data_IF_433098931375
#
_entry.id   IF_433098931375
#
_cell.length_a   1.000
_cell.length_b   1.000
_cell.length_c   1.000
_cell.angle_alpha   90.00
_cell.angle_beta   90.00
_cell.angle_gamma   90.00
#
_symmetry.space_group_name_H-M   'P 1'
#
loop_
_entity.id
_entity.type
_entity.pdbx_description
1 polymer ?
#
# COMPACT_ATOMS: atom_id res chain seq x y z
N UNK A 1 9.69 -12.76 -65.24
CA UNK A 1 10.11 -12.99 -64.47
C UNK A 1 9.06 -11.79 -63.15
N UNK A 2 8.25 -12.60 -62.61
CA UNK A 2 7.74 -11.80 -61.77
C UNK A 2 8.03 -11.58 -60.24
N UNK A 3 8.85 -10.46 -59.71
CA UNK A 3 8.97 -10.28 -58.28
C UNK A 3 8.30 -10.07 -57.67
N UNK A 4 7.85 -11.14 -56.34
CA UNK A 4 7.08 -10.60 -55.71
C UNK A 4 7.79 -9.94 -54.41
N UNK A 5 6.64 -9.16 -54.31
CA UNK A 5 6.35 -7.99 -52.91
C UNK A 5 7.11 -8.85 -51.83
N UNK A 6 7.80 -8.33 -50.65
CA UNK A 6 7.50 -8.82 -49.30
C UNK A 6 6.33 -8.37 -48.62
N UNK A 7 6.05 -9.67 -48.13
CA UNK A 7 4.81 -9.47 -47.17
C UNK A 7 5.16 -8.70 -46.20
N UNK A 8 5.04 -7.61 -45.87
CA UNK A 8 5.55 -7.13 -44.63
C UNK A 8 4.46 -7.17 -43.55
N UNK A 9 5.09 -8.10 -42.45
CA UNK A 9 3.92 -8.55 -41.48
C UNK A 9 4.41 -7.80 -40.26
N UNK A 10 2.78 -6.61 -40.10
CA UNK A 10 2.82 -5.83 -39.30
C UNK A 10 3.21 -5.89 -37.85
N UNK A 11 4.36 -5.48 -36.98
CA UNK A 11 4.51 -5.14 -35.98
C UNK A 11 3.76 -4.21 -35.18
N UNK A 12 2.01 -4.44 -35.24
CA UNK A 12 0.99 -3.24 -34.71
C UNK A 12 0.35 -4.33 -33.33
N UNK A 13 1.28 -5.61 -33.07
CA UNK A 13 0.43 -6.49 -31.87
C UNK A 13 1.33 -6.38 -30.55
N UNK A 14 2.79 -6.45 -30.90
CA UNK A 14 3.30 -6.13 -29.34
C UNK A 14 3.58 -5.05 -29.26
N UNK A 15 3.38 -3.68 -29.76
CA UNK A 15 3.66 -2.35 -29.31
C UNK A 15 1.97 -2.35 -28.31
N UNK A 16 1.15 -2.66 -28.58
CA UNK A 16 -0.05 -2.61 -27.72
C UNK A 16 -0.08 -3.89 -26.68
N UNK A 17 0.53 -4.87 -25.99
CA UNK A 17 1.26 -5.43 -24.96
C UNK A 17 1.78 -4.64 -23.96
N UNK A 18 2.75 -4.00 -24.76
CA UNK A 18 4.01 -3.28 -24.02
C UNK A 18 3.12 -2.20 -23.25
N UNK A 19 2.22 -1.64 -23.85
CA UNK A 19 1.83 -0.66 -23.54
C UNK A 19 0.85 -0.45 -22.13
N UNK A 20 -0.03 -1.44 -22.40
CA UNK A 20 -1.07 -2.14 -21.15
C UNK A 20 -0.23 -2.61 -20.12
N UNK A 21 0.93 -3.14 -19.87
CA UNK A 21 2.14 -3.35 -18.68
C UNK A 21 2.49 -2.15 -18.38
N UNK A 22 2.93 -1.25 -19.03
CA UNK A 22 2.84 -0.35 -18.52
C UNK A 22 2.59 0.77 -17.77
N UNK A 23 1.21 0.80 -18.11
CA UNK A 23 -0.63 1.04 -17.70
C UNK A 23 -0.75 0.96 -15.94
N UNK A 24 -0.41 -1.03 -16.06
CA UNK A 24 -0.53 -1.28 -14.80
C UNK A 24 0.14 -1.32 -13.84
N UNK A 25 1.53 -0.95 -14.45
CA UNK A 25 2.57 -0.91 -12.88
C UNK A 25 1.99 0.83 -12.57
N UNK A 26 2.05 1.78 -13.63
CA UNK A 26 2.24 2.98 -13.07
C UNK A 26 0.74 3.07 -12.11
N UNK A 27 -0.47 2.64 -12.60
CA UNK A 27 -1.79 2.18 -11.84
C UNK A 27 -0.91 2.11 -10.70
N UNK A 28 -0.67 1.15 -10.11
CA UNK A 28 0.23 0.12 -8.99
C UNK A 28 0.73 0.91 -8.38
N UNK A 29 1.78 1.42 -8.85
CA UNK A 29 2.88 2.69 -8.01
C UNK A 29 1.86 3.63 -7.66
N UNK A 30 0.80 4.33 -8.16
CA UNK A 30 0.33 5.42 -7.57
C UNK A 30 -1.01 4.75 -6.39
N UNK A 31 -1.70 3.48 -6.62
CA UNK A 31 -2.68 2.90 -5.89
C UNK A 31 -1.37 2.73 -4.51
N UNK A 32 -0.22 2.19 -4.79
CA UNK A 32 0.54 2.06 -3.45
C UNK A 32 1.13 3.26 -2.33
N UNK A 33 1.15 4.28 -2.95
CA UNK A 33 0.65 5.82 -2.50
C UNK A 33 -0.04 5.65 -2.07
N UNK A 34 -0.81 6.23 -2.80
CA UNK A 34 -2.17 6.49 -1.70
C UNK A 34 -2.82 5.69 -0.92
N UNK A 35 -3.01 4.03 -0.91
CA UNK A 35 -3.16 3.56 0.06
C UNK A 35 -2.20 3.41 1.09
N UNK A 36 -0.87 3.59 1.20
CA UNK A 36 -0.10 4.18 2.18
C UNK A 36 -0.44 5.04 3.16
N UNK A 37 -0.87 6.33 1.64
CA UNK A 37 -1.08 7.56 2.77
C UNK A 37 -2.19 7.17 3.47
N UNK A 38 -3.50 6.41 3.42
CA UNK A 38 -4.25 6.08 3.50
C UNK A 38 -4.52 5.83 4.86
N UNK A 39 -3.17 4.12 4.88
CA UNK A 39 -2.88 3.62 6.48
C UNK A 39 -2.54 4.62 7.26
N UNK A 40 -1.68 5.74 6.63
CA UNK A 40 -1.00 6.74 7.94
C UNK A 40 -2.51 7.91 8.28
N UNK A 41 -3.10 8.16 7.68
CA UNK A 41 -4.16 8.69 7.90
C UNK A 41 -5.53 8.42 9.10
N UNK A 42 -5.34 6.70 7.96
CA UNK A 42 -6.47 5.89 9.01
C UNK A 42 -6.02 5.87 10.02
N UNK A 43 -4.82 5.83 10.68
CA UNK A 43 -4.22 5.51 12.36
C UNK A 43 -4.38 6.64 13.01
N UNK A 44 -4.06 7.68 12.49
CA UNK A 44 -4.60 9.05 13.10
C UNK A 44 -6.00 9.44 13.49
N UNK A 45 -6.59 8.49 12.69
CA UNK A 45 -7.87 8.71 12.99
C UNK A 45 -8.29 7.52 14.04
N UNK A 46 -7.86 6.80 14.00
CA UNK A 46 -7.79 5.66 15.23
C UNK A 46 -7.80 6.09 16.66
N UNK A 47 -6.47 6.49 16.16
CA UNK A 47 -6.30 7.07 17.84
C UNK A 47 -7.06 8.25 18.38
N UNK A 48 -7.69 9.31 17.15
CA UNK A 48 -8.52 10.09 17.88
C UNK A 48 -10.17 9.31 18.30
N UNK A 49 -10.79 8.23 17.67
CA UNK A 49 -11.37 7.88 17.84
C UNK A 49 -11.87 6.54 19.29
N UNK A 50 -10.51 6.39 19.42
CA UNK A 50 -10.48 5.67 20.69
C UNK A 50 -10.18 6.53 21.50
N UNK A 51 -9.51 7.92 21.34
CA UNK A 51 -9.19 8.76 22.73
C UNK A 51 -10.83 9.76 23.09
N UNK A 52 -11.55 9.74 22.15
CA UNK A 52 -13.25 10.62 21.68
C UNK A 52 -13.95 9.19 22.69
N UNK A 53 -14.01 7.72 22.54
CA UNK A 53 -14.53 7.07 23.57
C UNK A 53 -13.96 7.31 25.10
N UNK A 54 -12.38 7.07 25.26
CA UNK A 54 -12.15 7.36 26.31
C UNK A 54 -12.60 8.25 27.53
N UNK A 55 -13.11 9.56 26.63
CA UNK A 55 -12.88 10.97 26.83
C UNK A 55 -14.26 11.08 27.20
N UNK A 56 -15.37 10.14 26.92
CA UNK A 56 -16.85 10.26 27.05
C UNK A 56 -17.74 9.80 26.14
N UNK A 57 -17.61 10.22 24.37
CA UNK A 57 -18.13 10.01 23.43
C UNK A 57 -18.88 8.96 23.21
N UNK A 58 -18.89 8.12 24.01
CA UNK A 58 -19.70 6.83 24.14
C UNK A 58 -19.80 5.65 23.01
N UNK A 59 -20.49 4.75 22.79
CA UNK A 59 -19.95 3.47 22.75
C UNK A 59 -19.55 3.42 21.34
N UNK A 60 -20.72 4.50 19.87
CA UNK A 60 -20.36 5.09 18.95
C UNK A 60 -18.99 5.20 18.42
N UNK A 61 -18.53 5.76 19.41
CA UNK A 61 -16.86 6.21 19.12
C UNK A 61 -16.20 5.12 19.36
N UNK A 62 -16.53 4.17 19.82
CA UNK A 62 -15.68 2.83 19.85
C UNK A 62 -16.02 1.50 18.61
N UNK A 63 -16.90 1.80 18.13
CA UNK A 63 -18.04 1.23 17.16
C UNK A 63 -17.10 1.67 15.76
N UNK A 64 -17.06 3.00 15.55
CA UNK A 64 -16.59 3.87 14.36
C UNK A 64 -14.59 3.19 14.86
N UNK A 65 -14.23 3.18 16.09
CA UNK A 65 -12.97 2.93 16.17
C UNK A 65 -12.32 1.53 15.66
N UNK A 66 -13.16 0.47 15.87
CA UNK A 66 -13.52 -0.83 14.77
C UNK A 66 -13.26 -1.15 13.76
N UNK A 67 -14.89 -0.11 13.43
CA UNK A 67 -14.94 -0.48 11.27
C UNK A 67 -13.70 0.34 10.94
N UNK A 68 -13.25 1.36 11.29
CA UNK A 68 -12.14 1.91 10.44
C UNK A 68 -10.77 1.09 10.66
N UNK A 69 -10.53 0.59 11.91
CA UNK A 69 -9.73 -0.23 12.31
C UNK A 69 -9.43 -1.59 10.75
N UNK A 70 -10.39 -2.26 10.61
CA UNK A 70 -10.75 -2.98 9.71
C UNK A 70 -10.57 -2.67 7.87
N UNK A 71 -10.83 -1.13 7.91
CA UNK A 71 -10.81 -0.52 7.11
C UNK A 71 -9.01 -0.33 6.34
N UNK A 72 -8.46 0.07 7.84
CA UNK A 72 -7.34 0.55 7.87
C UNK A 72 -6.28 -0.87 7.28
N UNK A 73 -6.92 -1.85 8.10
CA UNK A 73 -6.11 -3.41 7.85
C UNK A 73 -6.69 -3.64 6.08
N UNK A 74 -7.17 -3.90 5.43
CA UNK A 74 -7.73 -3.79 4.59
C UNK A 74 -6.70 -2.81 3.19
N UNK A 75 -6.45 -1.64 3.74
CA UNK A 75 -5.25 -0.92 3.11
C UNK A 75 -4.04 -1.62 3.64
N UNK A 76 -3.71 -1.44 4.22
CA UNK A 76 -2.30 -2.63 4.58
C UNK A 76 -2.28 -3.56 3.61
N UNK A 77 -3.30 -4.83 3.38
CA UNK A 77 -3.04 -5.52 2.63
C UNK A 77 -2.94 -5.31 1.11
N UNK A 78 -4.14 -3.85 0.57
CA UNK A 78 -4.18 -3.65 -0.85
C UNK A 78 -2.61 -2.62 -0.63
N UNK A 79 -1.75 -2.50 0.15
CA UNK A 79 -0.61 -1.66 -0.25
C UNK A 79 0.48 -2.96 -0.58
N UNK A 80 0.26 -3.98 0.05
CA UNK A 80 1.23 -5.31 -0.59
C UNK A 80 0.56 -5.70 -2.00
N UNK A 81 -0.19 -5.70 -2.22
CA UNK A 81 -0.45 -6.48 -3.63
C UNK A 81 -0.81 -5.36 -4.52
N UNK A 82 -0.64 -3.93 -4.16
CA UNK A 82 -0.45 -2.86 -5.06
C UNK A 82 1.62 -2.54 -5.27
N UNK A 83 1.91 -3.53 -4.31
CA UNK A 83 3.75 -3.26 -4.29
C UNK A 83 4.20 -4.32 -5.37
N UNK A 84 3.41 -5.64 -5.16
CA UNK A 84 3.90 -6.74 -6.01
C UNK A 84 2.93 -6.08 -7.84
N UNK A 85 1.45 -5.70 -8.17
CA UNK A 85 1.28 -5.60 -8.85
C UNK A 85 2.06 -4.67 -9.90
N UNK A 86 2.40 -3.43 -8.99
CA UNK A 86 3.57 -2.59 -10.04
C UNK A 86 5.04 -2.87 -9.62
N UNK A 87 5.32 -4.21 -9.44
CA UNK A 87 6.64 -4.49 -9.63
C UNK A 87 7.82 -3.64 -8.62
N UNK A 88 7.20 -3.18 -7.99
CA UNK A 88 8.48 -2.19 -6.89
C UNK A 88 9.76 -3.19 -6.46
N UNK A 89 10.50 -2.58 -5.95
CA UNK A 89 11.95 -2.72 -5.61
C UNK A 89 11.75 -3.78 -4.96
N UNK A 90 12.76 -4.76 -4.32
CA UNK A 90 12.31 -6.04 -3.16
C UNK A 90 11.62 -5.39 -1.71
N UNK A 91 13.00 -4.44 -1.50
CA UNK A 91 12.79 -3.95 -0.20
C UNK A 91 11.33 -2.96 0.32
N UNK A 92 10.83 -2.65 -0.72
CA UNK A 92 9.50 -1.96 -0.48
C UNK A 92 8.29 -3.33 -0.74
N UNK A 93 8.43 -4.03 -1.76
CA UNK A 93 7.62 -5.38 -1.39
C UNK A 93 7.85 -5.76 0.17
N UNK A 94 9.34 -6.23 0.57
CA UNK A 94 9.32 -6.63 2.10
C UNK A 94 9.12 -5.68 3.05
N UNK A 95 8.85 -4.49 2.95
CA UNK A 95 8.31 -3.71 3.76
C UNK A 95 6.59 -3.17 4.00
N UNK A 96 5.98 -3.83 2.48
CA UNK A 96 4.62 -4.07 2.62
C UNK A 96 4.45 -5.20 2.73
N UNK A 97 5.15 -6.72 2.79
CA UNK A 97 4.38 -7.39 3.50
C UNK A 97 4.77 -7.26 5.41
N UNK A 98 5.62 -6.79 5.57
CA UNK A 98 6.14 -6.93 7.13
C UNK A 98 4.84 -5.83 7.58
N UNK A 99 4.24 -4.61 7.15
CA UNK A 99 3.26 -3.83 7.30
C UNK A 99 1.71 -4.72 7.06
N UNK A 100 1.67 -5.67 6.47
CA UNK A 100 0.59 -6.44 6.42
C UNK A 100 0.40 -7.51 7.36
N UNK A 101 1.76 -8.10 7.66
CA UNK A 101 1.85 -9.14 8.65
C UNK A 101 2.08 -8.11 9.88
N UNK A 102 2.26 -7.28 10.02
CA UNK A 102 2.20 -6.51 11.35
C UNK A 102 0.77 -5.85 12.14
N UNK A 103 0.07 -5.86 10.89
CA UNK A 103 -1.32 -5.09 10.78
C UNK A 103 -2.39 -6.11 11.37
N UNK A 104 -2.11 -7.53 11.01
CA UNK A 104 -2.82 -8.87 11.41
C UNK A 104 -2.91 -9.02 12.59
N UNK A 105 -1.69 -8.68 12.89
CA UNK A 105 -1.25 -9.34 13.99
C UNK A 105 -1.81 -8.17 15.54
N UNK A 106 -1.60 -6.85 15.05
CA UNK A 106 -2.03 -5.74 15.86
C UNK A 106 -3.92 -5.68 15.91
N UNK A 107 -4.49 -5.97 14.73
CA UNK A 107 -5.82 -6.28 14.90
C UNK A 107 -6.66 -7.61 15.87
N UNK A 108 -5.66 -8.82 15.59
CA UNK A 108 -5.94 -10.19 16.23
C UNK A 108 -5.49 -9.58 18.04
N UNK A 109 -4.56 -8.70 18.42
CA UNK A 109 -4.24 -8.39 19.84
C UNK A 109 -5.12 -7.60 20.19
N UNK A 110 -6.17 -6.91 19.24
CA UNK A 110 -6.99 -5.85 19.80
C UNK A 110 -8.47 -6.75 20.41
N UNK A 111 -8.56 -8.26 20.64
CA UNK A 111 -9.54 -8.96 21.02
C UNK A 111 -9.27 -9.06 22.79
N UNK A 112 -7.81 -9.50 22.67
CA UNK A 112 -6.97 -10.00 23.82
C UNK A 112 -7.13 -9.02 24.80
N UNK A 113 -7.22 -9.96 25.96
CA UNK A 113 -7.34 -9.32 27.18
C UNK A 113 -6.31 -8.73 28.12
N UNK A 114 -6.22 -7.89 28.82
CA UNK A 114 -5.15 -7.60 30.25
C UNK A 114 -4.16 -6.74 29.20
N UNK A 115 -2.48 -6.98 29.83
CA UNK A 115 -1.28 -6.52 29.28
C UNK A 115 -1.18 -6.95 27.58
N UNK A 116 -1.76 -8.27 27.30
CA UNK A 116 -1.31 -8.47 26.21
C UNK A 116 -2.08 -7.47 24.90
N UNK A 117 -3.29 -7.18 25.24
CA UNK A 117 -4.02 -6.60 24.33
C UNK A 117 -3.02 -4.78 24.32
N UNK A 118 -2.79 -4.51 25.46
CA UNK A 118 -1.62 -3.27 25.80
C UNK A 118 -0.47 -3.33 24.21
N UNK A 119 -0.23 -4.22 23.51
CA UNK A 119 0.56 -4.33 22.85
C UNK A 119 0.06 -3.87 21.42
N UNK A 120 -1.35 -4.28 21.21
CA UNK A 120 -1.71 -2.97 19.85
C UNK A 120 -2.07 -1.70 19.62
N UNK A 121 -1.41 -0.91 20.65
CA UNK A 121 -1.51 0.66 20.30
C UNK A 121 0.19 0.87 20.08
N UNK A 122 1.32 -0.17 20.54
CA UNK A 122 2.57 -0.45 20.10
C UNK A 122 2.68 -0.78 19.37
N UNK A 123 2.11 -1.82 18.67
CA UNK A 123 2.20 -1.98 17.25
C UNK A 123 1.49 -1.10 16.32
N UNK A 124 0.47 -0.73 16.48
CA UNK A 124 -0.26 0.80 15.47
C UNK A 124 0.94 1.78 15.49
N UNK A 125 1.96 2.19 16.38
CA UNK A 125 3.24 3.18 15.98
C UNK A 125 4.15 2.37 15.05
N UNK A 126 4.63 1.02 15.17
CA UNK A 126 5.42 0.48 13.96
C UNK A 126 4.27 0.48 12.67
N UNK A 127 3.31 0.39 12.71
CA UNK A 127 2.43 0.64 11.12
C UNK A 127 2.27 1.57 10.96
N UNK A 128 2.74 2.67 11.82
CA UNK A 128 2.48 4.03 11.04
C UNK A 128 3.98 4.27 10.59
N UNK A 129 4.87 4.26 10.88
CA UNK A 129 6.23 4.34 11.07
C UNK A 129 6.49 3.88 9.25
N UNK A 130 6.47 2.10 9.22
CA UNK A 130 6.26 1.55 8.20
C UNK A 130 5.67 2.35 6.96
N UNK A 131 4.58 2.19 7.12
CA UNK A 131 3.58 3.39 6.01
C UNK A 131 4.13 4.52 5.93
N UNK A 132 4.42 5.10 6.18
CA UNK A 132 5.39 6.65 6.40
C UNK A 132 6.86 6.46 5.47
N UNK A 133 7.36 5.53 6.02
CA UNK A 133 8.38 4.71 5.27
C UNK A 133 8.18 4.74 3.71
N UNK A 134 7.36 4.06 3.55
CA UNK A 134 6.56 3.72 2.25
C UNK A 134 6.11 4.84 1.09
N UNK A 135 5.50 5.57 2.23
CA UNK A 135 5.07 6.61 1.36
C UNK A 135 6.87 7.51 0.50
N UNK A 136 7.33 7.72 2.12
CA UNK A 136 8.51 8.42 1.43
C UNK A 136 9.53 7.64 0.64
N UNK A 137 9.88 6.81 0.55
CA UNK A 137 10.23 6.10 -0.62
C UNK A 137 9.52 6.16 -2.17
N UNK A 138 8.05 6.06 -1.92
CA UNK A 138 7.37 6.19 -3.18
C UNK A 138 7.44 7.38 -3.66
N UNK A 139 7.95 8.68 -2.65
CA UNK A 139 7.74 10.47 -2.75
C UNK A 139 9.51 10.73 -3.75
N UNK A 140 10.41 9.67 -2.96
CA UNK A 140 11.71 10.00 -3.28
C UNK A 140 11.78 9.43 -4.99
N UNK A 141 11.59 8.12 -5.06
CA UNK A 141 11.15 7.88 -6.60
C UNK A 141 10.84 8.55 -7.30
N UNK A 142 9.79 9.23 -6.76
CA UNK A 142 9.35 9.80 -8.57
C UNK A 142 9.43 11.02 -8.61
N UNK A 143 10.68 12.02 -7.41
CA UNK A 143 11.94 13.57 -7.57
C UNK A 143 12.74 12.59 -8.64
N UNK A 144 13.12 11.74 -8.41
CA UNK A 144 14.66 10.89 -9.57
C UNK A 144 13.76 9.49 -10.27
N UNK A 145 13.32 10.20 -11.40
CA UNK A 145 13.27 9.38 -12.25
C UNK A 145 14.88 8.84 -12.63
N UNK A 146 15.61 7.52 -12.37
CA UNK A 146 16.36 7.16 -13.54
C UNK A 146 16.34 7.25 -14.73
N UNK A 147 16.60 8.08 -15.30
CA UNK A 147 16.84 8.53 -16.67
C UNK A 147 17.84 7.24 -16.89
N UNK A 148 17.32 6.44 -18.19
CA UNK A 148 18.60 5.22 -18.64
C UNK A 148 19.76 6.42 -19.56
N UNK A 149 21.19 6.28 -19.16
CA UNK A 149 22.20 7.04 -19.74
C UNK A 149 21.79 6.26 -21.15
N UNK A 150 21.28 6.72 -22.14
CA UNK A 150 21.78 6.33 -23.46
C UNK A 150 23.29 6.44 -23.68
N UNK A 151 23.56 5.33 -23.46
CA UNK A 151 25.08 5.31 -24.05
C UNK A 151 25.19 4.97 -25.84
#
# INVERSE_FOLDING_TARGET
MSEAAPIELAPKRLSRVSGAGRGVRVGGRWAHLVLALGVVAGVFVQVYLIGAYIFGAGQGALDAHKTTGWTVHGFEMLVLIAALVAWLPWVDIVLSLLLAVIGTVQVSLASEHRWVGGLHPVLALVVVGLATMLVLRALRRRRHPRFPQRS
#
